data_IF_754805988849
#
_entry.id   IF_754805988849
#
_cell.length_a   1.000
_cell.length_b   1.000
_cell.length_c   1.000
_cell.angle_alpha   90.00
_cell.angle_beta   90.00
_cell.angle_gamma   90.00
#
_symmetry.space_group_name_H-M   'P 1'
#
loop_
_entity.id
_entity.type
_entity.pdbx_description
1 polymer ?
#
# COMPACT_ATOMS: atom_id res chain seq x y z
N UNK A 1 29.37 8.71 15.78
CA UNK A 1 29.62 8.06 16.91
C UNK A 1 29.45 6.87 17.71
N UNK A 2 30.45 6.32 18.86
CA UNK A 2 30.26 5.07 19.79
C UNK A 2 29.64 5.00 20.55
N UNK A 3 28.46 5.17 20.36
CA UNK A 3 27.28 4.65 21.41
C UNK A 3 27.10 3.64 21.71
N UNK A 4 27.02 3.24 22.53
CA UNK A 4 27.10 1.58 23.26
C UNK A 4 26.12 0.44 22.29
N UNK A 5 27.31 -0.65 21.63
CA UNK A 5 26.38 -1.12 20.38
C UNK A 5 24.90 -2.20 20.88
N UNK A 6 24.84 -2.48 22.22
CA UNK A 6 23.84 -2.60 22.48
C UNK A 6 22.45 -1.53 22.29
N UNK A 7 22.56 -0.17 22.82
CA UNK A 7 21.61 0.78 22.64
C UNK A 7 21.77 0.77 20.79
N UNK A 8 22.72 0.78 20.09
CA UNK A 8 22.18 0.93 18.95
C UNK A 8 21.27 -0.57 18.29
N UNK A 9 21.43 -1.56 18.68
CA UNK A 9 20.57 -2.66 18.41
C UNK A 9 19.42 -2.48 18.96
N UNK A 10 19.41 -2.33 20.46
CA UNK A 10 17.98 -2.71 20.73
C UNK A 10 17.46 -1.13 20.53
N UNK A 11 18.16 0.15 20.44
CA UNK A 11 17.55 1.01 20.17
C UNK A 11 16.82 1.14 18.65
N UNK A 12 17.08 0.48 17.36
CA UNK A 12 16.76 0.43 16.41
C UNK A 12 15.33 -0.53 16.76
N UNK A 13 15.36 -1.73 17.50
CA UNK A 13 14.03 -2.78 17.50
C UNK A 13 12.42 -1.33 18.10
N UNK A 14 12.88 -0.95 18.75
CA UNK A 14 12.11 0.48 19.59
C UNK A 14 11.87 1.20 18.80
N UNK A 15 12.92 1.67 18.08
CA UNK A 15 12.33 3.00 16.97
C UNK A 15 11.13 2.18 16.01
N UNK A 16 11.66 1.18 15.50
CA UNK A 16 10.35 0.63 13.97
C UNK A 16 9.79 -0.34 14.45
N UNK A 17 9.23 -0.09 15.82
CA UNK A 17 7.67 -0.13 16.30
C UNK A 17 7.00 0.79 16.04
N UNK A 18 7.75 2.05 16.32
CA UNK A 18 6.44 2.99 15.96
C UNK A 18 6.28 3.23 14.18
N UNK A 19 5.14 3.94 13.79
CA UNK A 19 4.80 4.56 12.38
C UNK A 19 6.09 4.67 11.78
N UNK A 20 6.69 4.66 11.25
CA UNK A 20 8.01 5.42 9.97
C UNK A 20 7.03 6.03 9.22
N UNK A 21 7.01 7.00 8.46
CA UNK A 21 6.65 8.19 7.43
C UNK A 21 7.85 8.37 6.71
N UNK A 22 7.91 8.45 5.47
CA UNK A 22 8.82 8.99 4.73
C UNK A 22 8.13 9.74 3.36
N UNK A 23 8.30 11.00 3.60
CA UNK A 23 7.89 12.16 2.87
C UNK A 23 8.36 12.64 0.97
N UNK A 24 9.52 12.32 1.55
CA UNK A 24 10.68 12.74 0.57
C UNK A 24 12.12 11.73 0.61
N UNK A 25 12.61 12.24 -0.75
CA UNK A 25 13.81 11.26 -1.33
C UNK A 25 15.13 11.20 -0.25
N UNK A 26 15.13 11.90 0.33
CA UNK A 26 16.29 12.03 1.37
C UNK A 26 16.43 11.32 2.45
N UNK A 27 15.02 11.13 2.88
CA UNK A 27 14.16 10.26 4.14
C UNK A 27 14.43 9.01 3.61
N UNK A 28 13.68 8.53 2.33
CA UNK A 28 13.88 7.13 1.88
C UNK A 28 15.40 6.48 2.01
N UNK A 29 16.58 7.49 1.38
CA UNK A 29 18.26 6.86 1.17
C UNK A 29 17.80 6.89 2.98
N UNK A 30 18.18 7.64 3.84
CA UNK A 30 18.41 7.89 5.24
C UNK A 30 17.63 6.22 5.55
N UNK A 31 16.36 6.34 5.37
CA UNK A 31 15.74 5.01 5.81
C UNK A 31 16.23 3.72 5.19
N UNK A 32 16.88 3.71 4.39
CA UNK A 32 17.54 2.48 3.11
C UNK A 32 18.55 2.12 4.17
N UNK A 33 19.46 2.77 4.37
CA UNK A 33 20.86 3.51 4.86
C UNK A 33 20.42 2.84 6.57
N UNK A 34 19.33 2.74 6.82
CA UNK A 34 19.05 2.99 8.28
C UNK A 34 18.85 1.31 8.71
N UNK A 35 18.23 0.69 7.78
CA UNK A 35 17.66 -0.66 7.55
C UNK A 35 18.77 -1.59 7.10
N UNK A 36 19.62 -1.23 5.68
CA UNK A 36 20.72 -1.98 5.81
C UNK A 36 21.83 -2.57 6.84
N UNK A 37 21.91 -1.57 8.10
CA UNK A 37 23.30 -1.60 9.05
C UNK A 37 22.56 -2.90 9.61
N UNK A 38 23.84 -3.25 10.12
CA UNK A 38 23.62 -4.87 10.91
C UNK A 38 22.81 -5.53 10.07
N UNK A 39 23.92 -5.93 8.64
CA UNK A 39 23.31 -7.00 7.71
C UNK A 39 22.04 -7.02 7.36
N UNK A 40 21.22 -6.12 6.93
CA UNK A 40 19.84 -6.16 7.02
C UNK A 40 18.81 -6.57 7.91
N UNK A 41 19.48 -7.27 9.38
CA UNK A 41 18.57 -7.79 10.35
C UNK A 41 17.19 -6.62 10.49
N UNK A 42 17.55 -5.44 10.39
CA UNK A 42 16.83 -4.30 10.98
C UNK A 42 15.22 -4.80 10.41
N UNK A 43 15.06 -4.72 8.92
CA UNK A 43 14.30 -5.14 7.72
C UNK A 43 12.83 -6.13 9.00
N UNK A 44 13.12 -7.10 10.07
CA UNK A 44 12.41 -7.81 10.45
C UNK A 44 11.53 -6.76 11.21
N UNK A 45 12.03 -5.87 12.20
CA UNK A 45 11.80 -5.28 13.19
C UNK A 45 10.52 -3.89 12.70
N UNK A 46 10.63 -3.79 11.29
CA UNK A 46 9.55 -2.74 10.77
C UNK A 46 8.30 -3.11 10.63
N UNK A 47 6.81 -2.60 11.37
CA UNK A 47 6.00 -3.20 11.47
C UNK A 47 4.86 -1.92 10.79
N UNK A 48 5.51 -0.69 10.29
CA UNK A 48 4.65 0.36 10.21
C UNK A 48 5.12 1.31 8.73
N UNK A 49 4.83 1.03 7.74
CA UNK A 49 5.80 2.26 6.99
C UNK A 49 4.23 2.85 5.79
N UNK A 50 4.93 4.41 6.03
CA UNK A 50 4.05 5.13 5.26
C UNK A 50 5.09 6.30 4.26
N UNK A 51 4.71 5.60 2.59
CA UNK A 51 5.55 6.55 1.72
C UNK A 51 4.68 7.14 1.12
N UNK A 52 5.20 8.68 1.27
CA UNK A 52 4.39 10.01 0.85
C UNK A 52 5.63 10.53 -0.40
N UNK A 53 4.62 11.47 -1.36
CA UNK A 53 5.33 12.05 -2.13
C UNK A 53 6.25 11.55 -3.12
N UNK A 54 6.61 10.76 -3.64
CA UNK A 54 7.87 9.75 -4.07
C UNK A 54 8.03 9.61 -5.13
N UNK A 55 7.15 10.26 -5.96
CA UNK A 55 6.87 10.71 -7.74
C UNK A 55 8.22 11.18 -8.36
N UNK A 56 8.81 11.90 -7.25
CA UNK A 56 10.64 12.04 -7.92
C UNK A 56 11.71 11.54 -7.54
N UNK A 57 11.38 10.57 -7.13
CA UNK A 57 12.86 9.35 -6.28
C UNK A 57 13.74 9.18 -7.52
N UNK A 58 14.62 9.30 -7.04
CA UNK A 58 15.69 8.70 -8.30
C UNK A 58 15.65 7.18 -8.41
N UNK A 59 16.19 6.51 -9.60
CA UNK A 59 15.73 5.36 -9.86
C UNK A 59 16.50 4.39 -8.93
N UNK A 60 17.90 4.98 -8.24
CA UNK A 60 18.89 4.28 -7.36
C UNK A 60 18.02 3.77 -6.38
N UNK A 61 17.49 4.72 -5.28
CA UNK A 61 16.71 4.92 -4.23
C UNK A 61 15.69 3.82 -4.43
N UNK A 62 14.88 4.26 -6.29
CA UNK A 62 13.67 2.75 -5.89
C UNK A 62 14.42 1.28 -6.07
N UNK A 63 15.15 1.48 -6.67
CA UNK A 63 15.86 0.25 -6.85
C UNK A 63 15.69 -0.13 -5.37
N UNK A 64 16.64 0.45 -4.70
CA UNK A 64 17.33 0.28 -3.46
C UNK A 64 16.03 -0.16 -2.91
N UNK A 65 14.88 0.46 -2.42
CA UNK A 65 13.52 -0.01 -2.07
C UNK A 65 13.05 -1.38 -2.58
N UNK A 66 12.75 -1.43 -3.92
CA UNK A 66 12.84 -2.82 -4.39
C UNK A 66 13.11 -3.86 -3.92
N UNK A 67 14.73 -3.72 -3.59
CA UNK A 67 15.54 -4.85 -2.94
C UNK A 67 15.06 -4.83 -1.47
N UNK A 68 14.69 -4.26 -0.84
CA UNK A 68 14.44 -4.44 0.90
C UNK A 68 13.51 -4.57 0.65
N UNK A 69 12.26 -4.04 0.08
CA UNK A 69 10.93 -4.68 0.17
C UNK A 69 10.75 -5.81 0.70
N UNK A 70 10.97 -7.18 -0.04
CA UNK A 70 10.67 -8.76 0.22
C UNK A 70 11.77 -9.22 2.04
N UNK A 71 12.42 -7.88 2.16
CA UNK A 71 13.27 -8.57 3.13
C UNK A 71 12.14 -7.84 4.73
N UNK A 72 10.97 -7.14 4.47
CA UNK A 72 10.59 -6.05 5.41
C UNK A 72 9.41 -7.53 6.11
N UNK A 73 9.42 -8.79 6.11
CA UNK A 73 8.96 -10.09 6.20
C UNK A 73 7.81 -9.98 7.51
N UNK A 74 7.86 -8.74 8.52
CA UNK A 74 7.01 -8.65 9.55
C UNK A 74 5.95 -7.20 9.36
N UNK A 75 6.42 -6.64 8.42
CA UNK A 75 5.00 -5.31 7.73
C UNK A 75 3.72 -5.76 8.17
N UNK A 76 3.01 -5.12 9.43
CA UNK A 76 1.81 -5.33 9.09
C UNK A 76 0.81 -3.90 8.51
N UNK A 77 0.80 -2.51 8.59
CA UNK A 77 0.79 -1.44 8.18
C UNK A 77 1.39 -1.14 6.96
N UNK A 78 1.27 -0.76 6.18
CA UNK A 78 1.17 0.28 4.55
C UNK A 78 0.51 1.21 4.27
N UNK A 79 1.19 2.27 4.12
CA UNK A 79 0.09 3.47 3.55
C UNK A 79 1.24 4.13 2.48
N UNK A 80 0.38 4.11 1.42
CA UNK A 80 0.37 4.42 -0.06
C UNK A 80 -0.20 6.03 -0.34
N UNK A 81 0.62 7.35 0.02
CA UNK A 81 -0.30 8.24 -0.63
C UNK A 81 0.44 8.80 -1.68
N UNK A 82 -0.36 9.03 -2.42
CA UNK A 82 0.01 9.16 -4.26
C UNK A 82 0.20 7.87 -4.62
N UNK A 83 -0.28 6.79 -4.54
CA UNK A 83 -0.10 5.28 -4.81
C UNK A 83 0.09 5.26 -6.20
N UNK A 84 -0.65 6.07 -6.97
CA UNK A 84 -0.58 5.69 -8.19
C UNK A 84 0.53 6.26 -8.94
N UNK A 85 0.79 7.44 -9.24
CA UNK A 85 1.98 8.27 -9.62
C UNK A 85 3.24 7.08 -9.40
N UNK A 86 3.58 6.69 -7.88
CA UNK A 86 4.36 6.20 -7.13
C UNK A 86 4.63 4.85 -8.08
N UNK A 87 3.53 4.28 -8.35
CA UNK A 87 3.82 3.04 -8.91
C UNK A 87 3.87 3.41 -10.72
N UNK A 88 3.09 4.07 -10.94
CA UNK A 88 3.31 4.27 -12.84
C UNK A 88 4.96 4.95 -12.72
N UNK A 89 5.76 5.57 -12.10
CA UNK A 89 6.86 6.25 -12.29
C UNK A 89 7.79 4.27 -11.91
N UNK A 90 7.31 3.47 -10.95
CA UNK A 90 7.88 2.79 -10.49
C UNK A 90 7.34 1.21 -10.52
N UNK A 91 6.42 1.08 -11.95
CA UNK A 91 6.08 -0.32 -12.04
C UNK A 91 6.60 -1.58 -11.64
N UNK A 92 8.16 -1.69 -11.04
CA UNK A 92 8.83 -2.64 -10.60
C UNK A 92 8.57 -2.74 -9.30
N UNK A 93 8.08 -1.94 -8.63
CA UNK A 93 7.43 -1.90 -7.03
C UNK A 93 6.30 -3.19 -7.07
N UNK A 94 5.13 -3.20 -7.83
CA UNK A 94 4.21 -3.52 -7.71
C UNK A 94 4.30 -5.20 -6.88
N UNK A 95 5.64 -5.62 -8.31
CA UNK A 95 5.92 -7.18 -7.38
C UNK A 95 5.84 -7.35 -5.86
N UNK A 96 7.25 -6.52 -5.57
CA UNK A 96 7.57 -7.05 -4.20
C UNK A 96 6.44 -6.18 -3.04
N UNK A 97 5.88 -5.16 -3.01
CA UNK A 97 4.72 -5.21 -2.41
C UNK A 97 3.44 -6.27 -2.87
N UNK A 98 3.27 -6.51 -3.27
CA UNK A 98 2.40 -7.70 -3.74
C UNK A 98 2.86 -8.90 -2.83
N UNK A 99 3.98 -9.50 -2.79
CA UNK A 99 4.73 -10.05 -2.00
C UNK A 99 4.72 -10.19 -0.69
N UNK A 100 4.15 -9.12 -0.01
CA UNK A 100 4.43 -8.98 1.26
C UNK A 100 3.22 -9.59 2.16
N UNK A 101 3.68 -10.55 2.41
CA UNK A 101 2.12 -11.23 3.14
C UNK A 101 1.85 -11.42 4.79
N UNK A 102 2.26 -10.48 5.35
CA UNK A 102 2.47 -10.11 6.75
C UNK A 102 1.19 -9.15 6.52
N UNK A 103 1.05 -8.38 5.24
CA UNK A 103 0.39 -7.27 5.17
C UNK A 103 -1.34 -7.44 5.79
N UNK A 104 -1.64 -6.49 6.72
CA UNK A 104 -3.17 -6.75 7.50
C UNK A 104 -3.81 -5.65 7.43
N UNK A 105 -3.41 -4.43 7.50
CA UNK A 105 -4.02 -3.03 6.61
C UNK A 105 -3.13 -2.09 6.02
N UNK A 106 -3.99 -1.84 5.12
CA UNK A 106 -3.64 -0.45 3.85
C UNK A 106 -4.62 -0.19 3.67
N UNK A 107 -3.47 1.06 3.19
CA UNK A 107 -4.74 2.30 2.89
C UNK A 107 -3.33 3.47 1.76
N UNK A 108 -4.23 3.50 0.57
CA UNK A 108 -3.81 3.58 -1.06
C UNK A 108 -5.01 5.19 -1.08
N UNK A 109 -4.02 6.19 -1.21
CA UNK A 109 -4.74 7.57 -2.14
C UNK A 109 -4.37 7.58 -3.45
N UNK A 110 -4.87 8.69 -4.04
CA UNK A 110 -5.22 8.86 -5.33
C UNK A 110 -5.21 7.53 -6.18
N UNK A 111 -5.54 6.46 -5.93
CA UNK A 111 -5.93 5.01 -6.51
C UNK A 111 -6.52 5.30 -7.91
N UNK A 112 -5.41 4.67 -8.73
CA UNK A 112 -6.19 4.08 -10.54
C UNK A 112 -5.74 2.74 -10.84
N UNK A 113 -5.70 2.69 -12.20
CA UNK A 113 -5.52 2.06 -12.49
C UNK A 113 -4.13 0.47 -12.25
N UNK A 114 -3.09 1.03 -12.01
CA UNK A 114 -1.89 0.45 -11.63
C UNK A 114 -2.09 -0.48 -10.07
N UNK A 115 -2.72 1.01 -9.63
CA UNK A 115 -2.91 1.01 -7.36
C UNK A 115 -4.20 -0.67 -8.01
N UNK A 116 -4.92 -0.44 -8.75
CA UNK A 116 -6.25 -1.57 -8.51
C UNK A 116 -5.84 -2.61 -8.97
N UNK A 117 -4.08 -3.03 -10.16
CA UNK A 117 -3.22 -3.97 -10.35
C UNK A 117 -2.31 -4.39 -8.90
N UNK A 118 -2.32 -3.47 -8.26
CA UNK A 118 -1.66 -4.33 -7.00
C UNK A 118 -2.14 -4.70 -6.01
N UNK A 119 -3.57 -4.11 -5.99
CA UNK A 119 -4.72 -4.95 -5.12
C UNK A 119 -4.97 -6.11 -5.45
N UNK A 120 -5.37 -6.68 -6.96
CA UNK A 120 -5.24 -7.55 -7.40
C UNK A 120 -4.34 -8.63 -7.32
N UNK A 121 -2.90 -8.15 -6.90
CA UNK A 121 -1.76 -8.82 -7.01
C UNK A 121 -1.42 -9.27 -5.69
N UNK A 122 -2.22 -8.47 -4.89
CA UNK A 122 -2.06 -8.92 -3.02
C UNK A 122 -2.00 -10.03 -2.84
N UNK A 123 -1.56 -10.84 -1.93
CA UNK A 123 -1.87 -11.92 -1.54
C UNK A 123 -2.02 -12.13 0.15
N UNK A 124 -1.76 -11.04 0.48
CA UNK A 124 -2.21 -10.67 2.07
C UNK A 124 -3.18 -10.60 3.13
N UNK A 125 -3.46 -11.23 3.77
CA UNK A 125 -4.72 -11.36 4.83
C UNK A 125 -5.09 -10.19 5.14
N UNK A 126 -5.55 -9.60 4.37
CA UNK A 126 -6.01 -8.13 4.62
C UNK A 126 -6.79 -8.18 5.81
N UNK A 127 -7.32 -7.50 6.92
CA UNK A 127 -8.28 -6.92 7.77
C UNK A 127 -8.99 -5.81 7.32
N UNK A 128 -8.28 -4.90 7.16
CA UNK A 128 -8.56 -3.36 6.79
C UNK A 128 -7.89 -2.82 5.41
N UNK A 129 -8.66 -1.81 4.86
CA UNK A 129 -8.55 -1.47 3.67
C UNK A 129 -9.34 -0.21 3.54
N UNK A 130 -8.54 0.97 3.16
CA UNK A 130 -8.69 2.31 2.80
C UNK A 130 -8.00 2.28 1.18
N UNK A 131 -9.27 2.63 0.52
CA UNK A 131 -8.66 3.03 -1.01
C UNK A 131 -9.49 4.28 -0.92
N UNK A 132 -8.83 5.45 -1.78
CA UNK A 132 -9.22 6.85 -1.76
C UNK A 132 -8.88 7.12 -3.48
N UNK A 133 -9.88 7.01 -4.16
CA UNK A 133 -10.05 6.92 -5.67
C UNK A 133 -9.61 8.95 -6.22
N UNK A 134 -9.58 9.58 -5.51
CA UNK A 134 -9.41 11.04 -5.43
C UNK A 134 -7.95 11.09 -5.71
N UNK A 135 -7.96 11.90 -6.71
CA UNK A 135 -7.06 12.29 -7.26
C UNK A 135 -6.67 14.06 -7.61
N UNK A 136 -5.50 14.75 -7.07
CA UNK A 136 -4.85 15.83 -7.26
C UNK A 136 -5.49 16.55 -8.35
N UNK A 137 -5.41 15.73 -9.76
CA UNK A 137 -5.53 16.36 -10.98
C UNK A 137 -6.52 16.12 -12.10
N UNK A 138 -7.65 16.72 -11.01
CA UNK A 138 -9.17 17.07 -11.45
C UNK A 138 -9.48 15.45 -12.14
N UNK A 139 -9.02 14.54 -12.99
CA UNK A 139 -9.19 13.50 -13.58
C UNK A 139 -9.13 12.14 -12.82
N UNK A 140 -10.39 11.98 -12.79
CA UNK A 140 -11.25 11.02 -11.84
C UNK A 140 -11.23 9.56 -12.90
N UNK A 141 -10.66 8.79 -12.58
CA UNK A 141 -10.18 7.18 -13.32
C UNK A 141 -11.73 6.87 -14.29
N UNK A 142 -12.49 7.09 -13.37
CA UNK A 142 -14.07 6.56 -13.63
C UNK A 142 -14.82 7.46 -14.80
N UNK A 143 -13.91 8.63 -15.72
CA UNK A 143 -13.89 9.23 -16.72
C UNK A 143 -13.13 9.01 -18.13
N UNK A 144 -12.43 7.98 -17.85
CA UNK A 144 -11.33 7.12 -18.45
C UNK A 144 -11.59 6.03 -18.76
N UNK A 145 -12.73 4.96 -18.30
CA UNK A 145 -12.42 3.63 -18.46
C UNK A 145 -13.59 3.74 -19.46
N UNK A 146 -14.03 3.06 -20.38
CA UNK A 146 -15.31 2.19 -20.91
C UNK A 146 -16.18 1.30 -20.23
N UNK A 147 -17.64 1.36 -20.99
CA UNK A 147 -18.19 0.83 -19.96
C UNK A 147 -18.38 -0.26 -19.30
N UNK A 148 -17.67 -1.20 -20.29
CA UNK A 148 -17.08 -2.80 -19.92
C UNK A 148 -16.50 -3.07 -19.04
N UNK A 149 -15.41 -1.88 -18.88
CA UNK A 149 -14.16 -1.81 -18.21
C UNK A 149 -14.48 -1.77 -16.69
N UNK A 150 -15.45 -0.87 -16.56
CA UNK A 150 -16.32 -0.69 -15.17
C UNK A 150 -16.64 -1.86 -14.05
N UNK A 151 -17.09 -2.94 -14.76
CA UNK A 151 -17.16 -4.15 -13.84
C UNK A 151 -15.95 -5.08 -13.21
N UNK A 152 -14.94 -4.59 -13.77
CA UNK A 152 -13.73 -5.27 -13.46
C UNK A 152 -13.22 -4.35 -12.17
N UNK A 153 -13.62 -3.13 -11.71
CA UNK A 153 -13.14 -2.67 -10.91
C UNK A 153 -13.91 -2.68 -9.96
N UNK A 154 -15.20 -3.56 -9.79
CA UNK A 154 -16.32 -3.63 -9.05
C UNK A 154 -15.58 -4.28 -7.54
N UNK A 155 -15.96 -3.27 -6.26
CA UNK A 155 -15.32 -4.08 -4.81
C UNK A 155 -15.59 -5.39 -4.72
N UNK A 156 -16.33 -6.11 -4.88
CA UNK A 156 -16.74 -7.63 -4.75
C UNK A 156 -16.22 -8.39 -6.05
N UNK A 157 -15.59 -7.91 -6.86
CA UNK A 157 -14.84 -8.51 -7.66
C UNK A 157 -13.18 -8.51 -7.80
N UNK A 158 -12.82 -6.82 -7.44
CA UNK A 158 -11.50 -6.59 -7.29
C UNK A 158 -10.67 -7.13 -5.58
N UNK A 159 -11.77 -7.28 -5.15
CA UNK A 159 -11.37 -7.64 -3.41
C UNK A 159 -11.82 -9.23 -3.00
N UNK A 160 -12.18 -9.93 -4.30
CA UNK A 160 -12.97 -11.17 -4.16
C UNK A 160 -11.94 -12.08 -2.55
N UNK A 161 -10.53 -12.22 -3.55
CA UNK A 161 -9.29 -12.79 -3.02
C UNK A 161 -9.34 -12.14 -1.37
N UNK A 162 -9.99 -11.54 -0.55
CA UNK A 162 -10.03 -10.86 0.78
C UNK A 162 -10.78 -11.46 1.52
N UNK A 163 -12.20 -11.97 1.07
CA UNK A 163 -13.63 -12.41 1.26
C UNK A 163 -13.23 -12.70 2.57
N UNK A 164 -12.74 -13.74 3.09
CA UNK A 164 -12.44 -14.32 4.10
C UNK A 164 -11.60 -13.59 5.37
N UNK A 165 -11.40 -12.70 5.07
CA UNK A 165 -10.28 -11.81 6.00
C UNK A 165 -10.78 -10.38 6.46
N UNK A 166 -11.24 -9.63 5.05
CA UNK A 166 -11.39 -8.69 5.26
C UNK A 166 -12.64 -8.38 6.27
N UNK A 167 -12.29 -7.63 7.57
CA UNK A 167 -13.01 -6.82 8.45
C UNK A 167 -13.24 -5.71 8.20
N UNK A 168 -12.68 -4.79 7.51
CA UNK A 168 -12.99 -3.28 7.46
C UNK A 168 -13.06 -2.79 6.09
N UNK A 169 -13.59 -1.93 5.23
CA UNK A 169 -13.30 -1.26 4.38
C UNK A 169 -13.62 -0.35 4.23
N UNK A 170 -13.28 1.33 3.62
CA UNK A 170 -13.47 2.39 3.67
C UNK A 170 -13.49 2.74 2.32
N UNK A 171 -14.69 3.17 1.49
CA UNK A 171 -14.06 3.37 0.29
C UNK A 171 -14.19 5.26 0.00
N UNK A 172 -13.49 5.86 -1.17
CA UNK A 172 -13.15 7.38 -1.02
C UNK A 172 -13.66 6.99 -2.49
N UNK A 173 -14.66 8.23 -3.07
CA UNK A 173 -15.11 8.30 -4.51
C UNK A 173 -14.68 7.18 -5.32
N UNK A 174 -15.30 5.67 -4.50
CA UNK A 174 -15.65 4.54 -5.64
C UNK A 174 -16.76 4.18 -6.51
N UNK A 175 -17.01 4.63 -7.48
CA UNK A 175 -18.16 4.36 -8.44
C UNK A 175 -18.25 3.44 -8.90
N UNK A 176 -19.72 2.37 -8.83
CA UNK A 176 -20.19 1.86 -9.24
C UNK A 176 -21.16 1.51 -10.77
N UNK A 177 -20.86 1.28 -11.62
CA UNK A 177 -22.34 1.24 -12.49
C UNK A 177 -23.08 0.75 -11.98
N UNK A 178 -24.33 1.11 -11.73
CA UNK A 178 -25.93 0.25 -11.02
C UNK A 178 -26.53 -0.61 -12.37
N UNK A 179 -26.70 -0.38 -13.48
CA UNK A 179 -26.53 -1.46 -14.25
C UNK A 179 -26.27 -2.82 -14.38
N UNK A 180 -25.09 -3.49 -13.96
CA UNK A 180 -24.40 -4.36 -14.32
C UNK A 180 -24.42 -5.53 -13.12
N UNK A 181 -25.09 -6.79 -13.22
CA UNK A 181 -25.13 -7.82 -12.84
C UNK A 181 -23.72 -8.03 -11.88
N UNK A 182 -24.23 -7.97 -10.30
CA UNK A 182 -23.16 -7.98 -9.35
C UNK A 182 -22.46 -9.11 -9.07
N UNK A 183 -21.46 -9.48 -8.85
CA UNK A 183 -19.95 -10.60 -8.50
C UNK A 183 -21.42 -10.71 -6.44
N UNK A 184 -21.56 -12.03 -6.19
CA UNK A 184 -22.18 -12.68 -5.01
C UNK A 184 -20.83 -12.91 -3.85
N UNK A 185 -19.73 -12.40 -4.19
CA UNK A 185 -19.07 -12.09 -3.13
C UNK A 185 -19.25 -12.04 -1.58
N UNK A 186 -19.80 -12.73 -1.19
CA UNK A 186 -19.57 -12.46 0.44
C UNK A 186 -18.64 -12.25 1.29
N UNK A 187 -18.42 -11.21 2.12
CA UNK A 187 -17.27 -10.91 2.94
C UNK A 187 -18.01 -11.16 4.32
N UNK A 188 -17.36 -12.86 4.92
CA UNK A 188 -17.93 -12.87 6.49
C UNK A 188 -18.06 -12.35 8.04
N UNK A 189 -16.68 -11.95 7.62
CA UNK A 189 -15.96 -10.83 9.02
C UNK A 189 -16.23 -9.22 8.60
N UNK A 190 -16.85 -9.17 7.69
CA UNK A 190 -17.05 -7.41 7.37
C UNK A 190 -17.78 -6.79 8.11
N UNK A 191 -17.24 -6.11 9.26
CA UNK A 191 -18.20 -5.54 10.36
C UNK A 191 -18.01 -4.02 10.28
N UNK A 192 -17.43 -3.06 8.90
CA UNK A 192 -17.35 -1.77 8.83
C UNK A 192 -17.24 -1.79 7.35
N UNK A 193 -18.14 -1.20 6.94
CA UNK A 193 -17.96 -0.42 5.26
C UNK A 193 -18.51 0.95 5.43
N UNK A 194 -17.71 2.13 4.58
CA UNK A 194 -17.82 3.19 5.02
C UNK A 194 -17.52 3.14 3.21
N UNK A 195 -18.43 4.16 2.44
CA UNK A 195 -18.69 4.71 0.76
C UNK A 195 -18.59 6.07 1.41
N UNK A 196 -17.76 6.56 1.27
CA UNK A 196 -17.79 8.18 0.99
C UNK A 196 -17.84 8.80 -0.47
N UNK A 197 -19.19 9.23 -1.18
CA UNK A 197 -19.12 9.62 -2.64
C UNK A 197 -18.42 11.64 -2.51
N UNK A 198 -17.58 11.49 -3.83
CA UNK A 198 -17.19 12.94 -3.59
C UNK A 198 -18.33 13.78 -4.42
N UNK A 199 -19.20 14.59 -3.35
CA UNK A 199 -19.95 15.49 -3.87
C UNK A 199 -19.67 16.73 -5.16
#
# INVERSE_FOLDING_TARGET
MATCRVLYHEGAKVALKKPIEITDEDQLVLFLRFLRAEDLSRCRYLRQLELRDLGYTELESAQDLIKTLPLLTNIENLRLVGAEVLLEDFPALVPPFSALTSLRYLDLSAAKEVTCGLLSALRSPLVSLRVDFLSDDDMKMWDLLDSDEWSQYHPTKLLAHFAETLEELYCMAWYTNQEAIYPVTVYPKMRKLAIELHD
#
